data_IF_575251004693
#
_entry.id   IF_575251004693
#
_cell.length_a   1.000
_cell.length_b   1.000
_cell.length_c   1.000
_cell.angle_alpha   90.00
_cell.angle_beta   90.00
_cell.angle_gamma   90.00
#
_symmetry.space_group_name_H-M   'P 1'
#
loop_
_entity.id
_entity.type
_entity.pdbx_description
1 polymer ?
#
# COMPACT_ATOMS: atom_id res chain seq x y z
N UNK A 1 15.26 13.83 -13.75
CA UNK A 1 15.23 12.69 -14.21
C UNK A 1 14.65 12.03 -13.32
N UNK A 2 13.90 10.99 -13.39
CA UNK A 2 13.79 10.06 -12.02
C UNK A 2 14.22 8.56 -11.94
N UNK A 3 14.89 9.24 -11.19
CA UNK A 3 16.37 8.37 -10.81
C UNK A 3 15.69 7.05 -10.09
N UNK A 4 15.62 5.85 -10.56
CA UNK A 4 15.04 4.57 -9.53
C UNK A 4 16.40 3.68 -9.05
N UNK A 5 16.58 3.23 -8.14
CA UNK A 5 17.40 2.68 -7.58
C UNK A 5 17.24 1.48 -7.09
N UNK A 6 18.68 0.30 -6.99
CA UNK A 6 18.40 -1.07 -6.70
C UNK A 6 18.72 -0.98 -4.90
N UNK A 7 18.29 -1.66 -4.43
CA UNK A 7 18.40 -2.36 -3.16
C UNK A 7 18.75 -3.74 -3.11
N UNK A 8 20.14 -4.30 -2.54
CA UNK A 8 20.28 -5.44 -3.33
C UNK A 8 20.25 -6.10 -1.32
N UNK A 9 19.27 -7.26 -1.62
CA UNK A 9 19.12 -8.01 -0.38
C UNK A 9 19.90 -8.69 -0.38
N UNK A 10 19.91 -9.91 -1.37
CA UNK A 10 20.89 -10.97 -1.67
C UNK A 10 22.05 -10.90 -3.16
N UNK A 11 22.97 -11.63 -3.21
CA UNK A 11 23.48 -11.73 -4.93
C UNK A 11 22.13 -12.10 -5.79
N UNK A 12 20.73 -12.38 -5.89
CA UNK A 12 20.00 -12.95 -6.08
C UNK A 12 18.40 -12.01 -6.03
N UNK A 13 18.77 -11.01 -5.34
CA UNK A 13 17.50 -10.51 -4.78
C UNK A 13 17.71 -8.97 -4.33
N UNK A 14 17.08 -7.97 -5.50
CA UNK A 14 17.07 -6.99 -5.38
C UNK A 14 15.86 -6.23 -5.46
N UNK A 15 15.29 -5.25 -5.03
CA UNK A 15 14.24 -4.63 -4.62
C UNK A 15 14.86 -3.27 -5.29
N UNK A 16 13.89 -2.52 -6.55
CA UNK A 16 13.28 -1.36 -6.91
C UNK A 16 12.97 -0.23 -5.91
N UNK A 17 13.22 0.53 -5.79
CA UNK A 17 12.70 2.04 -5.20
C UNK A 17 13.03 3.26 -6.41
N UNK A 18 11.94 4.07 -5.72
CA UNK A 18 12.04 5.69 -6.35
C UNK A 18 12.59 6.44 -4.43
N UNK A 19 13.33 7.44 -4.98
CA UNK A 19 13.67 8.08 -3.79
C UNK A 19 14.17 9.78 -4.51
N UNK A 20 14.23 10.98 -3.08
CA UNK A 20 14.61 11.73 -3.71
C UNK A 20 15.92 12.15 -2.83
N UNK A 21 16.42 13.70 -3.20
CA UNK A 21 18.07 13.42 -2.36
C UNK A 21 17.43 14.56 -1.33
N UNK A 22 16.48 14.85 -0.98
CA UNK A 22 15.49 15.53 0.59
C UNK A 22 15.75 15.18 1.59
N UNK A 23 16.44 15.28 2.60
CA UNK A 23 16.51 14.79 4.20
C UNK A 23 15.22 15.49 5.27
N UNK A 24 14.38 16.27 4.80
CA UNK A 24 13.79 17.22 5.65
C UNK A 24 12.53 15.92 5.91
N UNK A 25 12.22 16.14 7.56
CA UNK A 25 11.45 15.18 8.11
C UNK A 25 9.37 16.33 7.69
N UNK A 26 8.77 15.30 7.88
CA UNK A 26 8.73 14.05 7.71
C UNK A 26 8.92 13.33 6.61
N UNK A 27 9.24 12.21 6.03
CA UNK A 27 9.81 11.44 4.72
C UNK A 27 8.39 11.05 4.19
N UNK A 28 7.69 10.87 2.99
CA UNK A 28 6.92 10.13 2.38
C UNK A 28 7.01 8.98 2.08
N UNK A 29 6.42 7.84 2.68
CA UNK A 29 6.68 6.52 1.98
C UNK A 29 5.39 6.14 1.26
N UNK A 30 5.64 5.82 0.13
CA UNK A 30 4.41 5.39 -0.54
C UNK A 30 4.43 3.84 -1.15
N UNK A 31 3.34 3.36 -0.95
CA UNK A 31 3.26 1.84 -1.45
C UNK A 31 1.97 1.62 -2.12
N UNK A 32 2.57 0.58 -2.73
CA UNK A 32 1.34 0.84 -4.28
C UNK A 32 0.29 -0.40 -4.16
N UNK A 33 -0.21 -0.58 -4.61
CA UNK A 33 -1.26 -1.95 -4.38
C UNK A 33 -1.14 -3.08 -5.55
N UNK A 34 -1.55 -4.16 -5.20
CA UNK A 34 -1.53 -5.90 -5.63
C UNK A 34 -1.24 -5.05 -7.39
N UNK A 35 -0.19 -5.63 -7.84
CA UNK A 35 -0.06 -6.16 -9.07
C UNK A 35 0.63 -4.52 -9.14
N UNK A 36 1.05 -3.61 -8.82
CA UNK A 36 1.08 -2.62 -9.21
C UNK A 36 2.83 -1.82 -8.97
N UNK A 37 3.46 -1.22 -9.73
CA UNK A 37 4.55 -0.41 -9.72
C UNK A 37 4.48 0.99 -9.04
N UNK A 38 5.83 1.38 -9.61
CA UNK A 38 6.31 2.62 -8.74
C UNK A 38 6.22 4.16 -10.07
N UNK A 39 5.87 3.59 -11.38
CA UNK A 39 5.68 4.24 -12.51
C UNK A 39 4.61 5.04 -12.19
N UNK A 40 3.33 4.74 -12.09
CA UNK A 40 2.08 4.99 -12.12
C UNK A 40 1.75 6.36 -11.97
N UNK A 41 0.36 7.19 -11.79
CA UNK A 41 -0.15 8.47 -11.83
C UNK A 41 0.51 8.74 -10.06
N UNK A 42 0.25 8.33 -8.97
CA UNK A 42 -0.27 8.48 -8.05
C UNK A 42 1.68 8.31 -7.07
N UNK A 43 2.47 7.49 -7.45
CA UNK A 43 3.85 7.71 -6.62
C UNK A 43 4.29 8.99 -7.47
N UNK A 44 4.19 9.24 -8.79
CA UNK A 44 4.75 10.46 -9.71
C UNK A 44 4.20 11.04 -8.74
N UNK A 45 3.32 11.84 -8.01
CA UNK A 45 2.21 13.06 -7.73
C UNK A 45 2.80 13.45 -6.58
N UNK A 46 2.82 12.00 -5.81
CA UNK A 46 3.22 12.57 -4.67
C UNK A 46 4.98 12.71 -4.31
N UNK A 47 5.52 11.82 -5.12
CA UNK A 47 7.28 12.64 -5.28
C UNK A 47 7.24 13.77 -5.84
N UNK A 48 6.15 14.37 -6.75
CA UNK A 48 6.67 15.74 -7.10
C UNK A 48 6.15 16.75 -6.34
N UNK A 49 5.13 15.89 -5.18
CA UNK A 49 4.75 17.14 -4.18
C UNK A 49 5.81 17.17 -2.64
N UNK A 50 6.42 16.16 -2.59
CA UNK A 50 7.48 15.89 -1.83
C UNK A 50 8.84 16.59 -1.95
N UNK A 51 9.20 16.47 -3.58
CA UNK A 51 10.48 17.46 -4.03
C UNK A 51 9.35 19.14 -3.54
N UNK A 52 8.43 19.39 -4.42
CA UNK A 52 7.86 20.62 -3.81
C UNK A 52 8.03 21.31 -2.63
N UNK A 53 7.96 20.56 -1.43
CA UNK A 53 8.06 20.89 0.19
C UNK A 53 9.27 20.40 0.23
N UNK A 54 10.67 20.21 0.14
CA UNK A 54 11.50 19.92 -0.28
C UNK A 54 11.63 18.41 1.48
N UNK A 55 10.85 17.82 1.14
CA UNK A 55 10.60 16.44 2.21
C UNK A 55 11.33 15.49 1.54
N UNK A 56 12.06 14.48 2.40
CA UNK A 56 12.41 13.31 1.88
C UNK A 56 11.32 12.06 1.16
N UNK A 57 11.20 11.52 0.33
CA UNK A 57 10.39 10.64 -0.64
C UNK A 57 11.21 9.00 -0.50
N UNK A 58 10.33 8.29 -0.13
CA UNK A 58 10.57 6.80 -0.84
C UNK A 58 9.40 6.30 -1.61
N UNK A 59 9.40 5.41 -2.69
CA UNK A 59 8.33 4.77 -3.00
C UNK A 59 8.90 3.18 -3.24
N UNK A 60 8.11 2.34 -2.93
CA UNK A 60 8.95 0.78 -2.61
C UNK A 60 8.00 -0.06 -3.58
N UNK A 61 9.01 -0.62 -4.38
CA UNK A 61 8.38 -1.84 -5.31
C UNK A 61 9.00 -3.07 -5.06
N UNK A 62 7.69 -3.81 -4.52
CA UNK A 62 7.53 -4.96 -3.55
C UNK A 62 8.63 -6.17 -4.53
N UNK A 63 8.97 -7.19 -4.35
CA UNK A 63 10.01 -8.32 -4.90
C UNK A 63 8.19 -9.27 -5.60
N UNK A 64 8.87 -9.59 -7.22
CA UNK A 64 7.82 -9.93 -8.05
C UNK A 64 7.44 -8.86 -8.56
N UNK A 65 6.87 -7.48 -8.12
CA UNK A 65 6.06 -6.46 -9.18
C UNK A 65 7.36 -5.34 -9.72
N UNK A 66 6.85 -4.71 -10.97
CA UNK A 66 7.16 -4.01 -11.82
C UNK A 66 8.97 -4.56 -12.60
N UNK A 67 10.02 -3.85 -11.80
CA UNK A 67 11.42 -4.51 -12.41
C UNK A 67 11.95 -5.02 -10.98
N UNK A 68 11.98 -5.05 -9.95
CA UNK A 68 12.09 -5.72 -8.69
C UNK A 68 12.24 -7.15 -8.82
N UNK A 69 13.13 -7.93 -8.42
CA UNK A 69 13.88 -9.53 -8.82
C UNK A 69 12.34 -10.25 -7.88
N UNK A 70 12.59 -11.11 -8.55
CA UNK A 70 11.28 -13.01 -8.47
C UNK A 70 10.10 -12.71 -8.85
N UNK A 71 9.11 -13.60 -8.49
CA UNK A 71 8.15 -14.31 -9.53
C UNK A 71 6.93 -13.61 -8.73
N UNK A 72 6.24 -12.64 -9.03
CA UNK A 72 4.86 -12.38 -8.44
C UNK A 72 4.32 -13.55 -7.67
N UNK A 73 3.91 -14.55 -8.54
CA UNK A 73 3.28 -15.89 -7.85
C UNK A 73 4.02 -16.51 -6.41
N UNK A 74 5.59 -16.11 -6.30
CA UNK A 74 6.10 -16.67 -5.22
C UNK A 74 6.35 -15.59 -4.20
N UNK A 75 5.09 -14.52 -4.25
CA UNK A 75 5.24 -13.51 -3.73
C UNK A 75 4.04 -13.43 -2.34
N UNK A 76 4.04 -13.18 -1.38
CA UNK A 76 3.39 -12.71 0.01
C UNK A 76 2.79 -11.72 1.02
N UNK A 77 1.86 -11.46 1.56
CA UNK A 77 2.22 -10.12 2.48
C UNK A 77 3.32 -9.84 3.49
N UNK A 78 3.61 -11.44 4.04
CA UNK A 78 4.46 -11.21 4.97
C UNK A 78 6.10 -10.92 4.26
N UNK A 79 6.32 -11.34 2.85
CA UNK A 79 7.68 -10.54 2.14
C UNK A 79 7.56 -9.03 1.83
N UNK A 80 6.39 -8.83 1.20
CA UNK A 80 6.08 -7.64 0.83
C UNK A 80 6.33 -6.88 2.07
N UNK A 81 5.76 -6.93 3.18
CA UNK A 81 5.70 -6.14 4.64
C UNK A 81 7.13 -5.91 4.77
N UNK A 82 8.06 -7.17 4.66
CA UNK A 82 9.39 -7.63 5.00
C UNK A 82 10.44 -6.48 3.98
N UNK A 83 10.03 -6.79 2.75
CA UNK A 83 10.73 -5.70 1.54
C UNK A 83 10.33 -4.31 1.77
N UNK A 84 9.46 -3.41 2.71
CA UNK A 84 9.07 -2.26 2.73
C UNK A 84 9.51 -1.73 3.94
N UNK A 85 10.11 -3.03 4.93
CA UNK A 85 10.72 -2.61 6.33
C UNK A 85 11.93 -2.45 6.00
N UNK A 86 12.61 -3.04 4.84
CA UNK A 86 14.01 -2.85 4.73
C UNK A 86 14.44 -1.76 4.36
N UNK A 87 13.80 -1.61 2.61
CA UNK A 87 13.87 -0.23 2.19
C UNK A 87 13.40 1.01 3.24
N UNK A 88 12.44 1.22 3.82
CA UNK A 88 12.56 2.03 5.31
C UNK A 88 14.07 2.07 6.05
N UNK A 89 14.17 1.15 6.57
CA UNK A 89 15.32 1.01 7.60
C UNK A 89 16.69 1.74 6.49
N UNK A 90 16.61 1.19 5.51
CA UNK A 90 17.51 1.67 4.41
C UNK A 90 17.75 3.27 4.11
N UNK A 91 16.28 4.04 3.79
CA UNK A 91 16.11 5.14 3.36
C UNK A 91 15.82 6.27 3.98
N UNK A 92 15.17 5.75 4.76
CA UNK A 92 14.57 6.92 5.45
C UNK A 92 15.17 6.73 7.14
N UNK A 93 15.79 5.76 7.24
CA UNK A 93 16.59 5.06 8.65
C UNK A 93 15.92 5.52 9.66
N UNK A 94 16.10 6.37 10.74
CA UNK A 94 15.52 6.60 12.09
C UNK A 94 14.18 8.11 12.37
N UNK A 95 14.26 8.49 10.36
CA UNK A 95 13.39 9.72 10.40
C UNK A 95 11.62 9.66 10.60
N UNK A 96 11.11 10.59 11.09
CA UNK A 96 9.57 10.40 11.40
C UNK A 96 9.06 10.19 9.93
N UNK A 97 8.48 9.65 9.46
CA UNK A 97 7.39 9.67 8.21
C UNK A 97 5.91 9.17 8.33
N UNK A 98 5.64 9.79 7.24
CA UNK A 98 4.18 9.71 6.55
C UNK A 98 4.22 8.21 5.98
N UNK A 99 2.93 7.43 6.21
CA UNK A 99 3.14 6.18 5.18
C UNK A 99 1.66 6.27 4.55
N UNK A 100 2.06 6.43 3.07
CA UNK A 100 0.73 6.32 2.40
C UNK A 100 0.80 4.78 1.76
N UNK A 101 -0.43 4.09 1.79
CA UNK A 101 -0.92 2.94 1.29
C UNK A 101 -1.60 2.68 0.22
N UNK A 102 -1.99 2.79 -0.73
CA UNK A 102 -2.85 2.37 -2.12
C UNK A 102 -3.32 1.13 -1.88
N UNK A 103 -4.64 0.67 -1.62
CA UNK A 103 -5.23 -0.86 -1.76
C UNK A 103 -4.23 -1.68 -1.02
N UNK A 104 -3.95 -2.66 -1.59
CA UNK A 104 -3.15 -3.38 -1.10
C UNK A 104 -1.84 -2.88 0.12
N UNK A 105 -1.37 -1.79 -0.62
CA UNK A 105 -0.21 -1.38 0.19
C UNK A 105 -0.92 -0.60 1.27
N UNK A 106 -2.01 -0.26 1.33
CA UNK A 106 -2.52 -0.16 2.90
C UNK A 106 -2.41 -1.15 3.84
N UNK A 107 -2.36 -2.00 3.84
CA UNK A 107 -2.29 -3.72 4.22
C UNK A 107 -0.67 -3.28 4.60
N UNK A 108 -0.05 -3.74 3.89
CA UNK A 108 1.33 -3.01 4.18
C UNK A 108 1.82 -2.33 5.02
N UNK A 109 1.51 -1.77 4.70
CA UNK A 109 1.22 0.08 5.80
C UNK A 109 0.84 -0.05 7.17
N UNK A 110 0.19 -0.98 7.06
CA UNK A 110 -0.21 -1.54 8.37
C UNK A 110 0.37 -1.94 9.21
N UNK A 111 0.96 -3.49 8.36
CA UNK A 111 2.12 -4.12 9.29
C UNK A 111 3.58 -3.03 9.95
N UNK A 112 3.43 -2.00 9.00
CA UNK A 112 4.73 -1.43 9.43
C UNK A 112 4.53 -0.55 11.06
N UNK A 113 3.56 -0.53 11.74
CA UNK A 113 3.40 -0.01 12.64
C UNK A 113 3.85 -0.99 13.60
N UNK A 114 3.72 -2.46 13.29
CA UNK A 114 4.37 -3.17 14.24
C UNK A 114 6.10 -3.03 14.27
N UNK A 115 6.85 -2.51 13.42
CA UNK A 115 8.40 -2.55 13.46
C UNK A 115 8.67 -0.68 14.02
N UNK A 116 7.67 0.22 12.98
CA UNK A 116 8.16 1.61 12.94
C UNK A 116 7.17 2.51 13.79
N UNK A 117 6.61 2.02 15.20
CA UNK A 117 5.78 2.61 16.41
C UNK A 117 5.75 4.38 16.41
N UNK A 118 7.27 4.54 16.76
CA UNK A 118 7.42 6.02 17.01
C UNK A 118 7.84 7.13 15.93
N UNK A 119 7.61 6.22 14.67
CA UNK A 119 8.51 6.82 12.94
C UNK A 119 7.18 7.27 11.95
N UNK A 120 5.80 6.65 12.49
CA UNK A 120 4.76 6.59 12.02
C UNK A 120 4.03 7.75 12.31
N UNK A 121 4.14 8.78 11.89
CA UNK A 121 3.75 10.17 12.31
C UNK A 121 1.87 10.53 11.68
N UNK A 122 1.77 9.52 10.06
CA UNK A 122 0.67 9.94 10.03
C UNK A 122 0.38 8.50 8.90
N UNK A 123 -0.55 8.59 8.37
CA UNK A 123 -1.08 7.58 7.34
C UNK A 123 -1.91 7.96 6.61
N UNK A 124 -1.87 7.90 5.30
CA UNK A 124 -2.78 7.84 4.21
C UNK A 124 -3.40 6.76 3.42
N UNK A 125 -4.42 5.97 3.39
CA UNK A 125 -5.03 5.27 2.90
C UNK A 125 -5.53 5.61 1.80
N UNK A 126 -5.71 5.27 0.78
CA UNK A 126 -6.55 5.05 -1.01
C UNK A 126 -7.07 3.70 -1.07
N UNK A 127 -8.37 3.51 -1.23
CA UNK A 127 -9.00 2.79 -1.37
C UNK A 127 -8.63 1.71 -0.76
N UNK A 128 -8.62 2.08 0.72
CA UNK A 128 -7.79 0.61 1.35
C UNK A 128 -7.98 -0.72 1.04
N UNK A 129 -7.40 -1.34 1.27
CA UNK A 129 -8.42 -3.01 0.92
C UNK A 129 -7.39 -3.94 1.93
N UNK A 130 -7.24 -3.98 3.36
CA UNK A 130 -6.46 -5.00 4.12
C UNK A 130 -7.38 -6.56 3.84
N UNK A 131 -6.68 -7.63 4.31
CA UNK A 131 -7.55 -8.95 3.92
C UNK A 131 -8.13 -9.53 2.98
N UNK A 132 -8.02 -8.17 2.18
CA UNK A 132 -8.56 -8.61 0.63
C UNK A 132 -8.86 -10.17 0.18
N UNK A 133 -7.52 -10.46 0.18
CA UNK A 133 -7.49 -11.84 0.21
C UNK A 133 -8.56 -12.90 0.60
N UNK A 134 -8.56 -12.67 1.30
CA UNK A 134 -9.64 -13.55 2.01
C UNK A 134 -11.03 -13.03 2.27
N UNK A 135 -11.38 -11.90 2.68
CA UNK A 135 -12.87 -11.34 2.32
C UNK A 135 -13.52 -10.83 0.77
N UNK A 136 -12.53 -10.58 0.20
CA UNK A 136 -12.94 -10.38 -1.03
C UNK A 136 -12.94 -11.31 -1.92
N UNK A 137 -11.62 -11.90 -1.78
CA UNK A 137 -11.23 -13.10 -3.33
C UNK A 137 -11.63 -13.99 -2.53
N UNK A 138 -11.44 -14.81 -1.63
CA UNK A 138 -11.31 -16.41 -1.51
C UNK A 138 -13.00 -16.22 -1.31
N UNK A 139 -13.41 -15.29 0.16
CA UNK A 139 -15.10 -16.06 0.20
C UNK A 139 -15.71 -15.71 -0.99
N UNK A 140 -15.47 -15.13 -2.05
CA UNK A 140 -16.17 -14.96 -3.30
C UNK A 140 -16.05 -15.48 -4.65
N UNK A 141 -14.96 -16.51 -4.67
CA UNK A 141 -14.25 -17.09 -4.72
C UNK A 141 -15.54 -18.77 -5.84
N UNK A 142 -16.15 -18.70 -7.18
CA UNK A 142 -16.58 -20.33 -6.91
C UNK A 142 -15.68 -21.65 -7.11
N UNK A 143 -16.46 -22.83 -6.60
CA UNK A 143 -16.04 -23.93 -6.06
C UNK A 143 -14.90 -24.31 -6.68
N UNK A 144 -15.03 -24.26 -8.11
CA UNK A 144 -14.20 -24.65 -9.09
C UNK A 144 -12.79 -23.81 -8.75
N UNK A 145 -12.75 -22.37 -8.59
CA UNK A 145 -11.39 -21.66 -8.84
C UNK A 145 -10.64 -21.96 -6.97
N UNK A 146 -11.81 -22.29 -6.26
CA UNK A 146 -10.97 -22.59 -4.65
C UNK A 146 -10.67 -23.82 -4.65
N UNK A 147 -11.07 -25.19 -5.66
CA UNK A 147 -10.67 -26.38 -5.93
C UNK A 147 -9.69 -26.33 -6.59
N UNK A 148 -9.46 -25.84 -7.69
CA UNK A 148 -7.84 -25.66 -8.57
C UNK A 148 -6.73 -25.04 -7.44
N UNK A 149 -7.39 -24.17 -6.69
CA UNK A 149 -6.20 -22.98 -5.88
C UNK A 149 -5.90 -23.87 -4.84
N UNK A 150 -6.53 -25.09 -4.33
CA UNK A 150 -6.29 -25.99 -3.15
C UNK A 150 -5.64 -27.24 -3.78
N UNK A 151 -6.05 -27.96 -5.14
CA UNK A 151 -5.22 -28.77 -5.76
C UNK A 151 -3.58 -28.89 -6.24
N UNK A 152 -3.81 -27.57 -7.53
CA UNK A 152 -2.62 -27.22 -8.30
C UNK A 152 -1.89 -26.15 -7.23
N UNK A 153 -2.61 -25.68 -6.15
CA UNK A 153 -1.51 -24.59 -5.64
C UNK A 153 -1.36 -22.99 -6.27
N UNK A 154 -2.45 -22.95 -7.18
CA UNK A 154 -2.33 -21.88 -7.81
C UNK A 154 -3.57 -21.60 -9.17
N UNK A 155 -4.08 -20.68 -8.95
CA UNK A 155 -4.94 -20.43 -10.04
C UNK A 155 -5.59 -18.99 -10.93
N UNK A 156 -5.12 -18.74 -12.15
CA UNK A 156 -5.46 -16.97 -12.57
C UNK A 156 -6.26 -17.41 -12.88
N UNK A 157 -6.95 -15.69 -11.89
CA UNK A 157 -8.35 -15.05 -12.28
C UNK A 157 -8.27 -14.33 -13.01
N UNK A 158 -9.37 -14.35 -14.26
CA UNK A 158 -9.60 -13.12 -15.40
C UNK A 158 -10.81 -12.55 -14.65
N UNK A 159 -10.68 -11.11 -15.37
CA UNK A 159 -11.69 -10.25 -14.39
C UNK A 159 -12.16 -9.66 -15.52
N UNK A 160 -13.64 -9.90 -15.90
CA UNK A 160 -14.57 -9.58 -16.63
C UNK A 160 -14.38 -10.09 -18.15
N UNK A 161 -15.24 -9.84 -19.34
CA UNK A 161 -15.16 -10.82 -20.28
C UNK A 161 -13.91 -10.02 -20.98
N UNK A 162 -13.20 -9.28 -20.67
CA UNK A 162 -11.56 -8.28 -20.93
C UNK A 162 -10.62 -9.15 -20.56
N UNK A 163 -10.34 -10.10 -21.78
CA UNK A 163 -9.36 -11.46 -21.65
C UNK A 163 -7.27 -10.63 -20.94
N UNK A 164 -7.69 -9.16 -21.07
CA UNK A 164 -6.17 -8.51 -21.29
C UNK A 164 -5.63 -8.54 -19.25
N UNK A 165 -7.01 -8.56 -18.52
CA UNK A 165 -6.42 -8.21 -17.11
C UNK A 165 -6.42 -9.87 -16.13
N UNK A 166 -5.25 -10.42 -16.21
CA UNK A 166 -5.53 -11.66 -15.53
C UNK A 166 -4.26 -11.52 -13.96
N UNK A 167 -4.48 -12.56 -12.80
CA UNK A 167 -3.92 -12.52 -12.11
C UNK A 167 -3.70 -13.93 -11.28
N UNK A 168 -2.34 -13.90 -11.17
CA UNK A 168 -2.18 -15.32 -10.47
C UNK A 168 -2.30 -15.24 -8.57
N UNK A 169 -3.46 -16.07 -8.57
CA UNK A 169 -3.95 -16.19 -6.91
C UNK A 169 -2.97 -17.90 -6.55
N UNK A 170 -2.15 -17.82 -5.70
CA UNK A 170 -1.41 -19.04 -5.27
C UNK A 170 -2.11 -19.35 -3.37
N UNK A 171 -2.56 -20.89 -3.52
CA UNK A 171 -2.54 -21.13 -2.00
C UNK A 171 -1.76 -20.59 -0.99
N UNK A 172 -0.23 -20.30 -1.49
CA UNK A 172 0.61 -19.88 -0.62
C UNK A 172 -0.10 -18.11 0.18
N UNK A 173 -0.24 -17.42 -0.87
CA UNK A 173 -0.65 -16.32 -1.16
C UNK A 173 -2.21 -15.90 -0.09
N UNK A 174 -2.90 -16.67 -0.19
CA UNK A 174 -4.15 -16.94 0.45
C UNK A 174 -3.59 -17.78 1.87
N UNK A 175 -3.01 -18.36 2.05
CA UNK A 175 -2.18 -18.86 3.56
C UNK A 175 -1.90 -17.57 4.60
N UNK A 176 -0.98 -17.28 4.01
CA UNK A 176 0.13 -16.36 4.31
C UNK A 176 -1.42 -14.38 4.12
N UNK A 177 -2.08 -14.13 4.09
CA UNK A 177 -3.08 -13.57 4.12
C UNK A 177 -3.84 -13.42 5.26
N UNK A 178 -3.98 -14.80 5.39
CA UNK A 178 -4.73 -15.24 6.73
C UNK A 178 -3.72 -15.12 8.16
N UNK A 179 -2.94 -15.56 7.69
CA UNK A 179 -1.77 -14.92 9.06
C UNK A 179 -1.84 -13.41 8.96
N UNK A 180 -1.77 -12.40 8.28
CA UNK A 180 -1.36 -11.25 8.52
C UNK A 180 -2.48 -10.40 8.60
N UNK A 181 -3.40 -10.88 9.90
CA UNK A 181 -4.93 -9.99 10.11
C UNK A 181 -4.39 -9.25 10.72
N UNK A 182 -5.00 -7.83 10.47
CA UNK A 182 -5.19 -6.54 10.70
C UNK A 182 -6.15 -5.54 11.59
N UNK A 183 -7.80 -6.47 10.89
CA UNK A 183 -8.71 -6.05 11.35
C UNK A 183 -8.68 -5.88 13.09
N UNK A 184 -8.37 -7.17 13.56
CA UNK A 184 -8.16 -7.60 14.83
C UNK A 184 -7.63 -6.70 15.76
N UNK A 185 -6.54 -5.79 15.09
CA UNK A 185 -5.06 -5.14 15.73
C UNK A 185 -5.82 -3.70 16.32
N UNK A 186 -5.25 -3.47 17.71
CA UNK A 186 -5.37 -2.30 18.58
C UNK A 186 -4.39 -1.43 18.00
N UNK A 187 -4.44 -0.28 17.75
CA UNK A 187 -3.26 0.68 17.33
C UNK A 187 -3.28 1.56 18.33
N UNK A 188 -2.11 2.29 18.64
CA UNK A 188 -2.62 2.96 19.97
C UNK A 188 -1.82 4.12 20.34
N UNK A 189 -0.75 4.06 18.96
CA UNK A 189 0.10 5.27 18.57
C UNK A 189 -0.86 6.51 18.15
N UNK A 190 -0.33 7.84 18.70
CA UNK A 190 -0.95 9.16 18.23
C UNK A 190 -0.45 9.65 17.09
N UNK A 191 -1.41 9.29 15.73
CA UNK A 191 -0.65 9.60 14.74
C UNK A 191 -2.29 10.08 13.93
N UNK A 192 -1.96 10.96 12.71
CA UNK A 192 -2.86 11.27 11.92
C UNK A 192 -3.41 10.10 11.11
N UNK A 193 -4.17 9.86 10.65
CA UNK A 193 -4.84 8.74 10.20
C UNK A 193 -5.96 9.31 8.87
N UNK A 194 -5.54 9.10 7.49
CA UNK A 194 -6.78 9.92 6.82
C UNK A 194 -6.82 8.80 5.79
N UNK A 195 -7.96 8.42 5.21
CA UNK A 195 -8.51 7.33 4.58
C UNK A 195 -9.37 8.49 3.51
N UNK A 196 -8.97 8.18 1.79
CA UNK A 196 -9.78 8.08 0.67
C UNK A 196 -10.53 7.13 0.27
N UNK A 197 -11.70 7.09 -0.42
CA UNK A 197 -12.53 6.13 -0.59
C UNK A 197 -13.13 6.19 -1.91
N UNK A 198 -13.43 6.19 -2.96
CA UNK A 198 -14.05 6.48 -3.69
C UNK A 198 -15.62 5.70 -3.49
N UNK A 199 -16.70 6.72 -4.01
CA UNK A 199 -17.73 6.13 -3.77
C UNK A 199 -18.51 5.39 -5.07
N UNK A 200 -17.50 5.30 -6.27
CA UNK A 200 -17.91 4.37 -7.16
C UNK A 200 -16.61 3.00 -7.03
N UNK A 201 -16.19 3.21 -5.99
CA UNK A 201 -15.42 1.86 -5.85
C UNK A 201 -15.96 0.63 -5.83
N UNK A 202 -15.89 -0.08 -7.05
CA UNK A 202 -16.77 -1.42 -7.37
C UNK A 202 -16.15 -2.80 -6.66
N UNK A 203 -14.56 -2.43 -6.23
CA UNK A 203 -13.19 -3.52 -5.54
C UNK A 203 -13.64 -3.55 -4.56
N UNK A 204 -13.28 -2.60 -3.98
CA UNK A 204 -13.50 -2.55 -2.37
C UNK A 204 -14.39 -1.78 -1.67
N UNK A 205 -15.32 -2.23 -0.65
CA UNK A 205 -16.21 -1.31 -0.17
C UNK A 205 -15.83 -0.44 0.67
N UNK A 206 -16.75 0.66 0.72
CA UNK A 206 -16.17 1.83 1.71
C UNK A 206 -15.74 1.67 3.42
N UNK A 207 -16.81 0.34 3.42
CA UNK A 207 -16.54 -0.41 4.61
C UNK A 207 -15.24 -0.88 5.23
N UNK A 208 -14.36 -1.30 4.44
CA UNK A 208 -12.97 -1.31 4.43
C UNK A 208 -12.24 -0.30 5.17
N UNK A 209 -12.27 1.25 4.44
CA UNK A 209 -11.36 2.31 4.94
C UNK A 209 -12.15 2.40 6.50
N UNK A 210 -13.59 2.34 6.65
CA UNK A 210 -14.14 2.63 7.87
C UNK A 210 -13.24 1.55 9.10
N UNK A 211 -13.50 0.31 8.58
CA UNK A 211 -12.51 -1.13 9.51
C UNK A 211 -11.06 -0.14 9.72
N UNK A 212 -10.35 0.05 8.83
CA UNK A 212 -9.40 0.65 8.88
C UNK A 212 -8.90 1.99 10.69
N UNK A 213 -10.26 2.67 10.37
CA UNK A 213 -10.09 3.85 11.16
C UNK A 213 -10.32 3.53 12.42
N UNK A 214 -11.31 2.11 12.39
CA UNK A 214 -11.55 1.50 13.74
C UNK A 214 -10.91 1.07 14.82
N UNK A 215 -9.84 0.62 14.14
CA UNK A 215 -8.41 0.28 14.65
C UNK A 215 -7.13 0.84 15.40
N UNK A 216 -7.08 1.79 14.86
CA UNK A 216 -6.90 3.21 15.51
C UNK A 216 -7.37 3.86 16.79
N UNK A 217 -6.55 3.49 17.72
CA UNK A 217 -7.63 4.09 19.27
C UNK A 217 -6.97 5.50 19.60
N UNK A 218 -6.25 5.97 19.58
CA UNK A 218 -5.39 6.79 19.84
C UNK A 218 -4.99 8.25 18.76
N UNK A 219 -5.42 8.15 17.18
CA UNK A 219 -5.32 8.59 15.69
C UNK A 219 -6.52 9.89 16.00
N UNK A 220 -5.93 10.99 15.07
CA UNK A 220 -7.01 11.69 15.02
C UNK A 220 -7.12 11.31 13.00
N UNK A 221 -8.80 11.36 13.42
CA UNK A 221 -9.13 10.15 12.44
C UNK A 221 -10.24 11.00 11.15
N UNK A 222 -9.92 10.74 9.93
CA UNK A 222 -10.44 11.52 9.05
C UNK A 222 -10.99 10.34 7.73
N UNK A 223 -12.42 10.54 7.37
CA UNK A 223 -12.86 9.62 6.35
C UNK A 223 -13.27 10.74 5.07
N UNK A 224 -12.61 10.66 3.91
CA UNK A 224 -12.91 11.14 3.17
C UNK A 224 -13.67 10.58 1.62
N UNK A 225 -14.63 10.40 1.54
CA UNK A 225 -15.42 10.03 0.65
C UNK A 225 -15.47 10.63 -1.22
N UNK A 226 -15.15 10.30 -1.93
CA UNK A 226 -15.47 10.99 -3.13
C UNK A 226 -16.03 10.43 -4.25
N UNK A 227 -17.26 11.81 -4.34
CA UNK A 227 -18.78 11.11 -4.81
C UNK A 227 -18.10 10.68 -6.20
N UNK A 228 -17.31 10.79 -7.16
CA UNK A 228 -17.40 10.31 -9.04
C UNK A 228 -15.80 9.47 -8.80
N UNK A 229 -15.20 9.26 -7.41
CA UNK A 229 -13.93 8.27 -7.31
C UNK A 229 -14.62 6.95 -7.52
N UNK A 230 -13.51 6.51 -8.49
CA UNK A 230 -13.02 4.74 -8.60
C UNK A 230 -11.97 4.35 -7.57
N UNK A 231 -12.09 3.34 -7.54
CA UNK A 231 -10.71 2.53 -6.89
C UNK A 231 -9.51 2.91 -6.72
N UNK A 232 -8.82 3.32 -7.86
CA UNK A 232 -8.00 4.15 -8.76
C UNK A 232 -8.00 5.79 -7.70
N UNK A 233 -8.50 6.06 -7.49
CA UNK A 233 -8.42 7.65 -7.21
C UNK A 233 -7.02 8.66 -7.54
N UNK A 234 -6.84 8.36 -8.90
CA UNK A 234 -5.95 8.48 -9.77
C UNK A 234 -6.14 10.24 -10.35
N UNK A 235 -7.34 10.42 -10.43
CA UNK A 235 -7.38 11.72 -11.18
C UNK A 235 -7.01 13.01 -10.53
N UNK A 236 -6.80 13.82 -11.21
CA UNK A 236 -6.16 15.01 -10.52
C UNK A 236 -6.69 15.89 -9.50
N UNK A 237 -8.06 15.92 -9.30
CA UNK A 237 -8.54 16.58 -8.18
C UNK A 237 -8.70 15.38 -7.08
N UNK A 238 -8.97 13.91 -7.17
CA UNK A 238 -8.43 13.34 -5.93
C UNK A 238 -6.75 13.26 -5.36
N UNK A 239 -5.97 13.42 -6.56
CA UNK A 239 -4.72 13.56 -6.09
C UNK A 239 -4.61 15.02 -5.35
N UNK A 240 -4.79 16.22 -5.67
CA UNK A 240 -4.98 17.50 -4.93
C UNK A 240 -5.76 17.29 -3.86
N UNK A 241 -6.55 16.94 -3.45
CA UNK A 241 -6.88 16.75 -2.23
C UNK A 241 -6.04 16.04 -1.09
N UNK A 242 -5.62 14.84 -1.80
CA UNK A 242 -4.76 14.00 -0.76
C UNK A 242 -3.65 15.17 -0.79
N UNK A 243 -3.02 15.57 -1.61
CA UNK A 243 -1.70 16.67 -1.22
C UNK A 243 -2.17 17.22 -0.21
N UNK A 244 -3.13 17.97 -0.47
CA UNK A 244 -3.97 19.36 0.40
C UNK A 244 -3.72 18.45 2.52
N UNK A 245 -4.55 17.27 2.27
CA UNK A 245 -4.46 16.41 3.37
C UNK A 245 -3.19 15.84 3.98
N UNK A 246 -2.12 15.68 2.98
CA UNK A 246 -0.43 15.64 3.27
C UNK A 246 0.14 16.95 3.86
N UNK A 247 -0.46 17.76 3.17
CA UNK A 247 0.06 19.63 3.87
C UNK A 247 -0.54 19.55 5.18
N UNK A 248 -1.52 19.30 5.36
CA UNK A 248 -2.15 19.75 6.87
C UNK A 248 -1.84 18.40 7.92
N UNK A 249 -0.89 17.40 7.30
CA UNK A 249 -0.36 16.25 8.48
C UNK A 249 1.15 17.12 8.49
N UNK A 250 2.05 17.52 7.25
CA UNK A 250 3.13 17.88 7.51
C UNK A 250 3.14 19.29 8.53
N UNK A 251 2.33 20.17 8.53
CA UNK A 251 2.35 21.07 9.41
C UNK A 251 1.91 20.83 10.71
N UNK A 252 0.83 19.62 11.21
CA UNK A 252 0.73 19.40 12.45
C UNK A 252 1.71 18.58 13.24
N UNK A 253 2.63 18.20 12.45
CA UNK A 253 4.07 17.48 13.03
C UNK A 253 5.16 18.53 13.60
N UNK A 254 5.19 19.88 12.39
CA UNK A 254 5.62 20.52 12.67
C UNK A 254 5.59 21.51 13.74
#
# INVERSE_FOLDING_TARGET
>A
MKKFSYYNISRYRKLRYSSNNFSKIPYIVFLPGFMSDIEGKKPKSFQSFANKNKVGFLAVEYSGHGKSSGKFIKGNISLWTDDTRRLIKKVVKKNKFIIIGSSMGAWIALNQFTYFKNQIVGMLGIGSAPEFLDRLMWKKFPKKIKKQILEKRLAIIKHGDKTTYQYPISLQLIKDGRKNKVFSKKIMEKTQVSMFHGKKDEVVPVTFSRKVLSIFKKAKKKLVIIDKGDHSLSDSKSLKMMKKELSCIIKNIS
#
